data_IF_494477619808
#
_entry.id   IF_494477619808
#
_cell.length_a   1.000
_cell.length_b   1.000
_cell.length_c   1.000
_cell.angle_alpha   90.00
_cell.angle_beta   90.00
_cell.angle_gamma   90.00
#
_symmetry.space_group_name_H-M   'P 1'
#
loop_
_entity.id
_entity.type
_entity.pdbx_description
1 polymer ?
#
# COMPACT_ATOMS: atom_id res chain seq x y z
N UNK A 1 3.38 -21.29 -46.62
CA UNK A 1 4.25 -21.15 -46.25
C UNK A 1 6.04 -21.24 -46.84
N UNK A 2 6.42 -20.12 -47.48
CA UNK A 2 7.88 -20.50 -48.02
C UNK A 2 8.47 -21.12 -47.43
N UNK A 3 9.21 -22.03 -48.07
CA UNK A 3 10.41 -22.85 -47.60
C UNK A 3 11.68 -22.41 -46.62
N UNK A 4 11.90 -21.51 -46.74
CA UNK A 4 13.28 -20.82 -46.06
C UNK A 4 12.68 -19.61 -45.16
N UNK A 5 11.82 -19.39 -44.58
CA UNK A 5 11.63 -18.93 -43.18
C UNK A 5 12.07 -18.99 -41.86
N UNK A 6 13.24 -18.42 -41.54
CA UNK A 6 14.10 -18.77 -40.31
C UNK A 6 13.66 -18.51 -39.10
N UNK A 7 13.34 -19.48 -38.51
CA UNK A 7 12.91 -19.48 -36.98
C UNK A 7 13.72 -18.29 -36.33
N UNK A 8 12.98 -17.71 -35.87
CA UNK A 8 13.10 -16.63 -34.76
C UNK A 8 13.45 -17.29 -33.45
N UNK A 9 14.86 -17.81 -33.47
CA UNK A 9 15.60 -18.08 -31.73
C UNK A 9 15.06 -17.35 -30.38
N UNK A 10 14.42 -17.53 -30.14
CA UNK A 10 14.04 -16.86 -28.31
C UNK A 10 14.89 -17.41 -27.26
N UNK A 11 15.41 -16.50 -26.50
CA UNK A 11 16.33 -16.80 -25.68
C UNK A 11 15.65 -16.83 -24.42
N UNK A 12 15.25 -18.05 -23.79
CA UNK A 12 14.60 -17.81 -22.43
C UNK A 12 15.59 -16.66 -21.25
N UNK A 13 15.38 -15.58 -20.31
CA UNK A 13 15.73 -15.35 -19.80
C UNK A 13 15.17 -15.81 -18.30
N UNK A 14 16.80 -16.04 -17.76
CA UNK A 14 16.23 -16.77 -15.99
C UNK A 14 16.70 -15.16 -15.64
N UNK A 15 15.73 -14.94 -14.70
CA UNK A 15 15.48 -13.94 -13.37
C UNK A 15 16.65 -14.44 -12.03
N UNK A 16 16.97 -14.28 -11.31
CA UNK A 16 16.98 -14.80 -9.66
C UNK A 16 16.37 -13.67 -9.14
N UNK A 17 15.76 -14.50 -7.74
CA UNK A 17 15.09 -13.37 -7.17
C UNK A 17 15.84 -14.05 -6.14
N UNK A 18 16.22 -13.07 -4.95
CA UNK A 18 16.57 -13.40 -3.76
C UNK A 18 15.14 -12.97 -2.53
N UNK A 19 15.51 -14.05 -1.68
CA UNK A 19 14.81 -14.14 -0.45
C UNK A 19 15.57 -13.55 1.02
N UNK A 20 15.33 -12.49 0.99
CA UNK A 20 16.33 -12.29 2.49
C UNK A 20 15.32 -12.31 3.59
N UNK A 21 15.34 -12.71 4.75
CA UNK A 21 14.79 -12.37 6.12
C UNK A 21 15.68 -11.44 7.14
N UNK A 22 14.42 -10.85 8.01
CA UNK A 22 14.77 -9.56 8.64
C UNK A 22 14.12 -9.93 9.99
N UNK A 23 14.91 -9.58 11.19
CA UNK A 23 14.55 -9.93 12.48
C UNK A 23 13.77 -8.91 13.41
N UNK A 24 12.85 -8.79 13.08
CA UNK A 24 11.59 -7.63 14.45
C UNK A 24 11.58 -8.15 15.65
N UNK A 25 12.24 -7.14 16.41
CA UNK A 25 11.49 -7.28 18.12
C UNK A 25 11.01 -6.29 18.45
N UNK A 26 10.72 -6.43 19.95
CA UNK A 26 10.22 -4.96 21.05
C UNK A 26 10.32 -6.22 21.96
N UNK A 27 10.62 -4.94 23.27
CA UNK A 27 10.93 -5.26 24.89
C UNK A 27 9.86 -4.29 25.60
N UNK A 28 9.39 -4.87 26.66
CA UNK A 28 8.54 -4.44 27.51
C UNK A 28 9.27 -4.59 28.97
N UNK A 29 9.98 -3.43 29.64
CA UNK A 29 10.07 -3.78 31.16
C UNK A 29 8.83 -3.78 32.25
N UNK A 30 8.68 -4.58 33.10
CA UNK A 30 7.29 -4.48 33.72
C UNK A 30 7.74 -4.80 35.22
N UNK A 31 7.63 -4.39 36.47
CA UNK A 31 8.00 -4.87 37.63
C UNK A 31 7.32 -5.84 38.23
N UNK A 32 8.01 -6.53 39.45
CA UNK A 32 7.55 -7.79 40.00
C UNK A 32 6.08 -7.28 40.32
N UNK A 33 6.19 -6.10 41.56
CA UNK A 33 4.90 -5.80 41.83
C UNK A 33 3.61 -5.63 40.91
N UNK A 34 3.99 -4.87 39.81
CA UNK A 34 2.80 -4.74 38.84
C UNK A 34 2.18 -5.83 38.48
N UNK A 35 3.12 -6.98 37.86
CA UNK A 35 2.88 -8.52 37.84
C UNK A 35 1.74 -8.79 38.74
N UNK A 36 2.32 -8.89 40.06
CA UNK A 36 1.56 -9.54 41.47
C UNK A 36 0.54 -8.80 41.86
N UNK A 37 0.24 -7.87 41.67
CA UNK A 37 -0.68 -6.90 42.10
C UNK A 37 -1.38 -6.30 41.06
N UNK A 38 -1.29 -6.58 39.96
CA UNK A 38 -2.26 -6.02 38.72
C UNK A 38 -3.57 -6.91 39.29
N UNK A 39 -5.04 -5.63 39.09
CA UNK A 39 -6.15 -5.84 39.20
C UNK A 39 -6.82 -6.56 37.64
N UNK A 40 -6.04 -6.00 36.73
CA UNK A 40 -6.63 -6.33 35.38
C UNK A 40 -4.58 -7.68 34.96
N UNK A 41 -6.10 -8.16 33.78
CA UNK A 41 -5.45 -9.31 32.96
C UNK A 41 -3.92 -8.61 32.25
N UNK A 42 -2.65 -8.53 32.97
CA UNK A 42 -1.98 -8.02 32.78
C UNK A 42 -0.87 -8.58 31.08
N UNK A 43 -0.80 -10.23 31.68
CA UNK A 43 0.08 -10.85 30.75
C UNK A 43 -0.98 -10.75 28.93
N UNK A 44 -2.81 -10.21 29.45
CA UNK A 44 -3.19 -10.55 27.87
C UNK A 44 -2.97 -8.95 27.18
N UNK A 45 -2.88 -7.98 28.57
CA UNK A 45 -2.92 -6.85 28.17
C UNK A 45 -1.15 -7.05 27.32
N UNK A 46 -0.46 -7.23 27.80
CA UNK A 46 1.02 -7.13 27.19
C UNK A 46 1.34 -7.50 26.00
N UNK A 47 0.57 -9.34 25.86
CA UNK A 47 0.35 -9.81 24.89
C UNK A 47 -0.28 -8.94 23.71
N UNK A 48 -1.45 -7.79 23.67
CA UNK A 48 -1.96 -7.38 22.33
C UNK A 48 -0.93 -6.08 22.27
N UNK A 49 -0.38 -5.58 23.36
CA UNK A 49 0.96 -4.31 22.98
C UNK A 49 1.96 -4.81 21.73
N UNK A 50 2.50 -6.23 22.47
CA UNK A 50 3.58 -6.59 21.74
C UNK A 50 2.79 -6.73 20.30
N UNK A 51 1.84 -7.46 20.24
CA UNK A 51 1.15 -7.80 18.78
C UNK A 51 1.23 -6.60 17.74
N UNK A 52 0.44 -5.17 18.72
CA UNK A 52 0.52 -3.93 17.80
C UNK A 52 1.52 -3.49 17.51
N UNK A 53 2.66 -3.29 18.44
CA UNK A 53 4.08 -2.92 18.28
C UNK A 53 4.78 -3.70 17.11
N UNK A 54 4.69 -4.58 16.93
CA UNK A 54 5.69 -5.72 15.79
C UNK A 54 4.77 -5.18 14.56
N UNK A 55 3.37 -5.50 14.59
CA UNK A 55 2.52 -5.44 13.29
C UNK A 55 2.83 -3.68 13.18
N UNK A 56 2.51 -3.03 13.52
CA UNK A 56 2.96 -1.26 13.31
C UNK A 56 4.69 -1.40 12.52
N UNK A 57 5.16 -2.08 13.48
CA UNK A 57 6.82 -1.50 12.48
C UNK A 57 7.23 -2.82 11.15
N UNK A 58 6.44 -3.97 11.57
CA UNK A 58 6.14 -5.03 10.05
C UNK A 58 5.83 -3.99 8.66
N UNK A 59 4.38 -3.50 9.40
CA UNK A 59 3.67 -2.43 8.38
C UNK A 59 4.20 -1.18 7.86
N UNK A 60 4.91 -0.50 8.86
CA UNK A 60 5.70 0.57 8.24
C UNK A 60 7.08 0.40 7.01
N UNK A 61 7.46 -1.05 7.52
CA UNK A 61 8.79 -1.85 6.77
C UNK A 61 7.88 -2.36 5.33
N UNK A 62 7.12 -2.41 5.34
CA UNK A 62 6.42 -3.30 4.11
C UNK A 62 5.66 -2.05 3.37
N UNK A 63 5.24 -1.07 3.68
CA UNK A 63 5.08 0.23 2.87
C UNK A 63 6.39 1.12 2.31
N UNK A 64 7.01 1.58 3.34
CA UNK A 64 8.09 2.42 3.14
C UNK A 64 9.83 1.92 3.67
N UNK A 65 9.60 0.64 3.67
CA UNK A 65 11.09 0.06 4.32
C UNK A 65 12.24 0.43 3.27
N UNK A 66 13.35 0.83 3.49
CA UNK A 66 14.63 1.11 2.62
C UNK A 66 15.71 0.54 1.98
N UNK A 67 14.83 -0.67 2.70
CA UNK A 67 16.04 -2.20 2.21
C UNK A 67 17.41 -2.53 3.14
N UNK A 68 17.64 -1.39 3.65
CA UNK A 68 19.02 -1.27 4.95
C UNK A 68 18.12 -1.89 6.19
N UNK A 69 18.16 -3.44 6.55
CA UNK A 69 17.94 -4.35 7.67
C UNK A 69 16.81 -4.18 7.98
N UNK A 70 16.33 -3.83 6.94
CA UNK A 70 14.31 -4.21 6.91
C UNK A 70 14.33 -4.13 5.08
N UNK A 71 13.00 -4.47 5.22
CA UNK A 71 12.62 -4.94 3.48
C UNK A 71 12.67 -3.43 2.72
N UNK A 72 12.50 -3.75 1.79
CA UNK A 72 12.52 -2.75 0.88
C UNK A 72 10.98 -2.27 0.62
N UNK A 73 9.84 -1.44 1.09
CA UNK A 73 8.70 -1.28 1.13
C UNK A 73 8.26 -0.73 -0.42
N UNK A 74 7.09 -1.16 -0.18
CA UNK A 74 6.46 -1.22 -1.67
C UNK A 74 6.15 0.55 -2.58
N UNK A 75 6.30 1.07 -1.48
CA UNK A 75 6.65 2.76 -1.83
C UNK A 75 8.06 3.61 -1.79
N UNK A 76 8.96 2.48 -1.48
CA UNK A 76 10.35 2.54 -1.77
C UNK A 76 10.94 3.34 -3.25
N UNK A 77 11.74 4.05 -3.54
CA UNK A 77 11.66 4.91 -4.90
C UNK A 77 12.78 3.96 -5.64
N UNK A 78 13.50 3.05 -5.21
CA UNK A 78 14.33 1.85 -5.68
C UNK A 78 13.71 0.56 -4.74
N UNK A 79 13.49 -0.16 -6.01
CA UNK A 79 12.97 -1.69 -5.83
C UNK A 79 11.64 -1.62 -5.24
N UNK A 80 11.20 -0.74 -5.22
CA UNK A 80 9.48 -0.87 -4.75
C UNK A 80 8.57 -1.37 -5.68
N UNK A 81 7.64 -1.38 -5.90
CA UNK A 81 6.42 -1.25 -6.68
C UNK A 81 6.82 -0.73 -8.24
N UNK A 82 6.11 -1.00 -9.27
CA UNK A 82 6.27 -0.01 -10.34
C UNK A 82 5.19 0.47 -10.54
N UNK A 83 5.66 1.64 -10.81
CA UNK A 83 5.13 3.18 -11.05
C UNK A 83 4.56 3.27 -12.12
N UNK A 84 3.10 2.81 -12.07
CA UNK A 84 1.94 3.13 -12.69
C UNK A 84 1.32 4.22 -13.88
N UNK A 85 1.43 4.77 -12.86
CA UNK A 85 1.31 6.22 -13.82
C UNK A 85 1.70 7.59 -12.93
N UNK A 86 2.60 8.70 -13.31
CA UNK A 86 2.93 9.92 -12.71
C UNK A 86 2.07 11.08 -12.79
N UNK A 87 1.71 11.70 -11.55
CA UNK A 87 1.20 13.45 -12.25
C UNK A 87 2.10 14.41 -12.95
N UNK A 88 1.52 15.15 -13.58
CA UNK A 88 2.10 16.08 -14.22
C UNK A 88 1.75 17.11 -14.30
N UNK A 89 1.51 17.65 -12.74
CA UNK A 89 1.01 18.73 -12.70
C UNK A 89 1.08 18.81 -11.08
N UNK A 90 1.11 19.95 -10.49
CA UNK A 90 1.74 20.43 -8.75
C UNK A 90 0.40 19.90 -7.86
N UNK A 91 -0.77 19.33 -8.58
CA UNK A 91 -2.17 19.04 -7.72
C UNK A 91 -2.70 18.04 -8.61
N UNK A 92 -3.03 16.49 -8.07
CA UNK A 92 -3.69 15.46 -8.29
C UNK A 92 -5.17 15.82 -9.33
N UNK A 93 -5.32 15.35 -10.63
CA UNK A 93 -6.61 15.41 -11.03
C UNK A 93 -6.88 14.02 -10.59
N UNK A 94 -8.21 13.87 -11.70
CA UNK A 94 -9.29 12.90 -11.48
C UNK A 94 -8.75 12.19 -12.62
N UNK A 95 -8.23 13.17 -13.90
CA UNK A 95 -7.44 12.27 -14.90
C UNK A 95 -5.84 11.49 -14.54
N UNK A 96 -5.43 11.93 -13.57
CA UNK A 96 -4.10 10.68 -12.73
C UNK A 96 -4.72 9.39 -12.47
N UNK A 97 -5.69 9.69 -11.66
CA UNK A 97 -6.57 8.31 -10.86
C UNK A 97 -7.04 7.67 -11.39
N UNK A 98 -7.66 7.86 -12.84
CA UNK A 98 -7.49 6.98 -14.15
C UNK A 98 -6.95 6.84 -14.95
N UNK A 99 -5.49 7.27 -15.03
CA UNK A 99 -4.58 6.68 -15.86
C UNK A 99 -3.94 5.61 -15.02
N UNK A 100 -3.97 5.61 -13.51
CA UNK A 100 -3.29 4.80 -12.45
C UNK A 100 -4.27 3.68 -12.64
N UNK A 101 -5.77 3.58 -12.64
CA UNK A 101 -6.54 2.52 -12.88
C UNK A 101 -6.45 2.13 -13.75
N UNK A 102 -6.07 2.52 -15.13
CA UNK A 102 -6.00 1.55 -16.10
C UNK A 102 -4.59 1.42 -16.04
N UNK A 103 -3.62 1.47 -15.79
CA UNK A 103 -2.41 1.13 -15.99
C UNK A 103 -2.31 -0.26 -15.29
N UNK A 104 -2.87 -0.77 -14.49
CA UNK A 104 -3.18 -2.15 -13.79
C UNK A 104 -3.67 -2.78 -15.00
N UNK A 105 -3.09 -3.64 -15.11
CA UNK A 105 -3.72 -4.85 -16.37
C UNK A 105 -5.32 -5.56 -15.98
N UNK A 106 -5.97 -5.58 -16.94
CA UNK A 106 -7.40 -5.84 -16.91
C UNK A 106 -7.64 -6.59 -15.80
N UNK A 107 -6.76 -8.23 -15.69
CA UNK A 107 -7.16 -9.52 -14.95
C UNK A 107 -7.05 -9.15 -13.78
N UNK A 108 -6.26 -8.08 -13.00
CA UNK A 108 -5.53 -8.04 -11.67
C UNK A 108 -6.64 -6.85 -11.08
N UNK A 109 -7.40 -6.29 -12.14
CA UNK A 109 -8.15 -5.13 -11.67
C UNK A 109 -9.45 -5.64 -10.59
N UNK A 110 -9.59 -6.84 -10.76
CA UNK A 110 -11.07 -6.92 -9.99
C UNK A 110 -10.72 -7.19 -8.41
N UNK A 111 -9.87 -7.59 -8.05
CA UNK A 111 -9.21 -7.79 -7.23
C UNK A 111 -8.36 -6.32 -6.54
N UNK A 112 -8.12 -5.51 -7.29
CA UNK A 112 -6.92 -4.41 -6.82
C UNK A 112 -7.72 -3.23 -5.68
N UNK A 113 -7.34 -3.24 -5.08
CA UNK A 113 -7.57 -2.34 -3.04
C UNK A 113 -6.66 -0.91 -3.67
N UNK A 114 -7.35 0.18 -3.33
CA UNK A 114 -6.47 2.01 -3.30
C UNK A 114 -5.97 1.70 -1.69
N UNK A 115 -4.53 1.93 -1.96
CA UNK A 115 -3.99 2.45 -0.68
C UNK A 115 -3.66 3.82 -0.65
N UNK A 116 -3.92 4.27 -0.27
CA UNK A 116 -3.78 6.11 -0.04
C UNK A 116 -3.44 6.84 1.20
N UNK A 117 -2.51 7.74 1.34
CA UNK A 117 -1.91 8.54 2.35
C UNK A 117 -3.35 9.56 2.49
N UNK A 118 -3.68 9.72 3.43
CA UNK A 118 -5.11 10.28 4.59
C UNK A 118 -4.64 12.11 3.25
N UNK A 119 -3.79 12.92 3.55
CA UNK A 119 -3.83 13.83 3.19
C UNK A 119 -3.84 13.47 1.21
N UNK A 120 -3.73 12.63 0.30
CA UNK A 120 -4.18 12.34 -0.92
C UNK A 120 -5.72 12.37 -1.18
N UNK A 121 -6.26 11.65 0.15
CA UNK A 121 -7.87 11.34 0.05
C UNK A 121 -8.53 12.56 0.18
N UNK A 122 -8.03 13.27 1.24
CA UNK A 122 -8.23 15.03 1.15
C UNK A 122 -8.05 15.58 -0.39
N UNK A 123 -6.98 15.47 -0.79
CA UNK A 123 -6.76 16.30 -2.37
C UNK A 123 -8.07 15.84 -3.26
N UNK A 124 -7.73 14.19 -3.26
CA UNK A 124 -9.02 13.79 -4.12
C UNK A 124 -10.65 14.64 -3.93
N UNK A 125 -10.84 14.16 -2.47
CA UNK A 125 -12.34 14.49 -2.28
C UNK A 125 -12.60 16.26 -2.29
N UNK A 126 -11.04 16.94 -2.89
CA UNK A 126 -11.59 18.37 -3.32
C UNK A 126 -11.33 18.80 -4.52
N UNK A 127 -11.28 17.93 -5.70
CA UNK A 127 -11.31 17.70 -6.99
C UNK A 127 -13.44 17.89 -7.68
N UNK A 128 -12.95 19.22 -8.16
CA UNK A 128 -14.17 19.83 -8.75
C UNK A 128 -14.28 19.55 -10.35
N UNK A 129 -15.48 19.40 -11.15
CA UNK A 129 -15.77 19.52 -12.36
C UNK A 129 -16.08 20.98 -12.53
N UNK A 130 -16.19 21.47 -14.29
CA UNK A 130 -16.22 22.60 -14.61
C UNK A 130 -17.03 23.67 -13.90
N UNK A 131 -18.41 22.97 -13.65
CA UNK A 131 -19.54 23.27 -12.65
C UNK A 131 -19.00 24.05 -11.61
N UNK A 132 -17.87 23.27 -10.94
CA UNK A 132 -17.67 23.57 -9.44
C UNK A 132 -18.26 22.61 -8.33
N UNK A 133 -18.67 21.49 -9.01
CA UNK A 133 -19.08 20.35 -8.29
C UNK A 133 -17.93 19.43 -7.83
N UNK A 134 -18.38 18.77 -6.60
CA UNK A 134 -17.40 17.71 -6.36
C UNK A 134 -17.39 17.01 -7.28
N UNK A 135 -16.65 16.15 -7.90
CA UNK A 135 -16.77 15.22 -8.60
C UNK A 135 -16.88 13.47 -7.81
N UNK A 136 -16.70 13.32 -6.35
CA UNK A 136 -16.53 12.66 -5.07
C UNK A 136 -17.61 13.09 -3.98
N UNK A 137 -18.92 13.03 -4.29
CA UNK A 137 -19.64 13.62 -3.69
C UNK A 137 -20.25 12.78 -2.46
N UNK A 138 -19.81 13.25 -0.95
CA UNK A 138 -20.30 12.45 -0.05
C UNK A 138 -21.44 11.39 0.63
N UNK A 139 -22.21 10.77 0.56
CA UNK A 139 -23.45 10.51 0.63
C UNK A 139 -24.48 11.42 1.58
N UNK A 140 -25.61 11.95 1.32
CA UNK A 140 -26.27 12.80 1.96
C UNK A 140 -27.11 11.85 3.10
N UNK A 141 -27.59 10.96 2.53
CA UNK A 141 -28.08 10.21 3.36
C UNK A 141 -27.51 9.33 4.18
N UNK A 142 -27.91 8.70 5.65
CA UNK A 142 -26.96 7.69 6.45
C UNK A 142 -27.29 6.53 5.81
N UNK A 143 -26.42 5.73 5.51
CA UNK A 143 -25.96 4.71 5.28
C UNK A 143 -26.25 4.03 3.64
N UNK A 144 -26.13 4.99 2.93
CA UNK A 144 -25.34 5.29 1.89
C UNK A 144 -23.85 5.13 1.27
N UNK A 145 -23.36 4.81 0.10
CA UNK A 145 -21.60 4.64 0.40
C UNK A 145 -21.89 6.00 -1.03
N UNK A 146 -20.94 6.66 -0.56
CA UNK A 146 -20.07 7.88 -1.30
C UNK A 146 -20.53 7.68 -2.99
N UNK A 147 -20.86 8.67 -3.51
CA UNK A 147 -21.01 8.52 -5.47
C UNK A 147 -19.64 9.23 -5.58
N UNK A 148 -18.99 8.20 -6.64
CA UNK A 148 -18.07 9.36 -7.62
C UNK A 148 -19.08 9.12 -9.27
N UNK A 149 -19.48 10.26 -9.49
CA UNK A 149 -19.77 10.77 -10.89
C UNK A 149 -19.50 10.39 -11.94
#
# INVERSE_FOLDING_TARGET
MEEEEAYTLSDDAFGQIALSAYKVGTAIKISEELLNDSVFDLPSYIAKEFARRIGTKEEEAFLIGDGKGKPTGIFAATGGAENGATTTGATITFDDVIELFYSLKSPYRKKAVWILNEQTVKALRKVKDNNGQYIWSPAVSAGLPDTIL
#
